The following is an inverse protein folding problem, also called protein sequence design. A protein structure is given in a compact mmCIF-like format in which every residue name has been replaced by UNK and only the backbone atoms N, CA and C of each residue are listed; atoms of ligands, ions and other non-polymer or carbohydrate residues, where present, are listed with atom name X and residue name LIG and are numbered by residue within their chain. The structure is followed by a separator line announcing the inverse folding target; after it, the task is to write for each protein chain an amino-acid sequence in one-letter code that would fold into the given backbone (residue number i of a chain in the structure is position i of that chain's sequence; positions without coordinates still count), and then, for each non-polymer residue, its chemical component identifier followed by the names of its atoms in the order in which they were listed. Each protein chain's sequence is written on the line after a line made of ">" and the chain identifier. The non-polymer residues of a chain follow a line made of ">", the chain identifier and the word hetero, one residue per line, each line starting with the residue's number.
data_IF_590454582544
#
_entry.id   IF_590454582544
#
_cell.length_a   1.000
_cell.length_b   1.000
_cell.length_c   1.000
_cell.angle_alpha   90.00
_cell.angle_beta   90.00
_cell.angle_gamma   90.00
#
_symmetry.space_group_name_H-M   'P 1'
#
loop_
_entity.id
_entity.type
_entity.pdbx_description
1 polymer ?
#
# COMPACT_ATOMS: atom_id res chain seq x y z
N UNK A 1 -17.43 14.56 -10.63
CA UNK A 1 -17.04 12.90 -10.79
C UNK A 1 -16.30 12.73 -9.74
N UNK A 2 -15.85 11.40 -8.94
CA UNK A 2 -14.87 10.59 -8.85
C UNK A 2 -14.24 10.75 -9.46
N UNK A 3 -12.48 10.36 -9.25
CA UNK A 3 -11.48 10.20 -10.36
C UNK A 3 -11.33 8.86 -10.31
N UNK A 4 -11.15 8.40 -12.01
CA UNK A 4 -11.24 7.34 -12.71
C UNK A 4 -10.29 6.80 -11.83
N UNK A 5 -9.96 5.25 -11.06
CA UNK A 5 -8.81 4.38 -10.56
C UNK A 5 -7.87 4.34 -11.61
N UNK A 6 -6.66 4.54 -11.25
CA UNK A 6 -5.22 4.31 -12.14
C UNK A 6 -4.99 3.34 -11.56
N UNK A 7 -4.58 2.28 -12.89
CA UNK A 7 -3.72 1.18 -12.40
C UNK A 7 -2.58 1.09 -12.42
N UNK A 8 -1.85 0.48 -11.47
CA UNK A 8 -0.60 0.52 -12.00
C UNK A 8 -0.12 -0.01 -12.92
N UNK A 9 1.53 0.14 -13.57
CA UNK A 9 1.69 -0.36 -14.94
C UNK A 9 2.44 -1.13 -14.24
N UNK A 10 2.83 -2.71 -14.99
CA UNK A 10 3.38 -3.67 -14.83
C UNK A 10 4.81 -3.48 -14.23
N UNK A 11 5.64 -2.54 -14.13
CA UNK A 11 6.89 -2.20 -13.27
C UNK A 11 6.66 -1.79 -12.32
N UNK A 12 4.99 -0.98 -12.01
CA UNK A 12 5.27 -0.68 -10.36
C UNK A 12 4.36 -1.82 -9.72
N UNK A 13 3.17 -2.62 -10.30
CA UNK A 13 3.31 -4.02 -9.71
C UNK A 13 4.22 -4.53 -9.03
N UNK A 14 5.48 -4.95 -10.15
CA UNK A 14 6.98 -5.57 -9.63
C UNK A 14 7.65 -4.74 -8.64
N UNK A 15 7.36 -3.82 -8.45
CA UNK A 15 8.21 -2.52 -7.19
C UNK A 15 7.56 -2.94 -6.00
N UNK A 16 5.93 -2.73 -6.23
CA UNK A 16 4.89 -3.45 -5.32
C UNK A 16 5.17 -4.17 -4.63
N UNK A 17 5.33 -5.66 -5.53
CA UNK A 17 5.24 -6.71 -4.97
C UNK A 17 6.63 -7.63 -4.47
N UNK A 18 7.63 -7.11 -4.95
CA UNK A 18 8.95 -7.74 -4.64
C UNK A 18 10.14 -7.01 -4.70
N UNK A 19 9.77 -5.57 -5.02
CA UNK A 19 10.93 -4.36 -4.97
C UNK A 19 11.89 -4.63 -6.19
N UNK A 20 12.19 -3.48 -6.17
CA UNK A 20 13.71 -3.17 -7.15
C UNK A 20 14.95 -2.40 -6.10
N UNK A 21 15.78 -1.59 -6.99
CA UNK A 21 16.51 -1.00 -6.28
C UNK A 21 16.31 0.36 -5.33
N UNK A 22 14.85 0.78 -5.78
CA UNK A 22 14.09 1.91 -5.24
C UNK A 22 13.43 1.48 -3.93
N UNK A 23 13.21 0.56 -3.89
CA UNK A 23 12.34 -0.21 -2.33
C UNK A 23 11.21 -1.51 -2.54
N UNK A 24 9.95 -1.13 -2.01
CA UNK A 24 9.25 -1.91 -2.34
C UNK A 24 9.06 -3.11 -1.86
N UNK A 25 8.43 -4.14 -2.58
CA UNK A 25 8.91 -5.67 -1.89
C UNK A 25 8.08 -5.87 -0.90
N UNK A 26 6.78 -5.80 -0.89
CA UNK A 26 5.56 -5.61 -0.06
C UNK A 26 4.48 -7.31 -0.25
N UNK A 27 4.69 -7.98 -1.50
CA UNK A 27 4.63 -9.41 -1.02
C UNK A 27 5.08 -10.11 0.05
N UNK A 28 4.19 -11.25 0.65
CA UNK A 28 4.27 -12.02 1.95
C UNK A 28 5.52 -12.64 1.83
N UNK A 29 6.56 -12.53 2.36
CA UNK A 29 8.10 -13.55 2.32
C UNK A 29 8.66 -13.29 1.54
N UNK A 30 8.95 -11.79 1.55
CA UNK A 30 10.20 -11.03 1.03
C UNK A 30 11.07 -10.61 1.66
N UNK A 31 10.58 -10.61 3.22
CA UNK A 31 11.57 -10.80 4.09
C UNK A 31 12.32 -9.20 4.20
N UNK A 32 12.03 -8.29 3.69
CA UNK A 32 13.09 -7.08 3.04
C UNK A 32 13.16 -6.33 4.29
N UNK A 33 14.04 -5.85 5.52
CA UNK A 33 14.16 -5.60 6.43
C UNK A 33 13.41 -3.80 6.36
N UNK A 34 12.77 -3.61 7.55
CA UNK A 34 11.70 -2.35 7.52
C UNK A 34 10.64 -2.45 6.80
N UNK A 35 10.64 -3.37 6.01
CA UNK A 35 9.16 -2.91 5.01
C UNK A 35 8.01 -3.75 6.02
N UNK A 36 6.93 -3.59 5.58
CA UNK A 36 5.74 -4.15 6.24
C UNK A 36 5.40 -5.31 4.91
N UNK A 37 4.88 -6.77 5.00
CA UNK A 37 4.11 -7.50 3.88
C UNK A 37 2.59 -7.55 4.20
N UNK A 38 1.82 -7.77 2.99
CA UNK A 38 0.95 -8.36 2.55
C UNK A 38 0.62 -9.22 3.18
N UNK A 39 -0.87 -9.46 3.97
CA UNK A 39 -1.04 -11.14 4.53
C UNK A 39 -0.68 -11.96 3.44
N UNK A 40 -0.82 -12.81 4.02
CA UNK A 40 -0.07 -14.28 3.31
C UNK A 40 -1.34 -14.89 2.39
N UNK A 41 -2.63 -14.63 3.01
CA UNK A 41 -3.54 -15.17 2.79
C UNK A 41 -4.57 -14.42 1.70
N UNK A 42 -3.36 -13.14 1.36
CA UNK A 42 -4.56 -12.46 -0.05
C UNK A 42 -3.52 -12.93 -1.24
N UNK A 43 -4.48 -13.18 -2.12
CA UNK A 43 -3.91 -13.48 -3.51
C UNK A 43 -4.04 -11.81 -4.47
N UNK A 44 -2.64 -12.34 -5.48
CA UNK A 44 -2.47 -11.35 -5.93
C UNK A 44 -3.39 -9.87 -6.87
N UNK A 45 -4.63 -10.54 -7.07
CA UNK A 45 -5.74 -10.07 -7.45
C UNK A 45 -6.22 -9.40 -6.35
N UNK A 46 -6.57 -10.00 -5.36
CA UNK A 46 -6.69 -9.55 -4.03
C UNK A 46 -6.16 -8.06 -3.51
N UNK A 47 -4.88 -8.32 -3.91
CA UNK A 47 -4.14 -7.21 -3.24
C UNK A 47 -4.73 -5.73 -4.53
N UNK A 48 -4.94 -6.19 -5.69
CA UNK A 48 -4.77 -5.84 -6.73
C UNK A 48 -6.28 -4.37 -6.34
N UNK A 49 -7.18 -5.35 -6.30
CA UNK A 49 -8.38 -4.52 -5.83
C UNK A 49 -8.43 -4.18 -4.64
N UNK A 50 -7.89 -4.36 -3.04
CA UNK A 50 -8.18 -3.59 -2.69
C UNK A 50 -7.00 -2.32 -3.03
N UNK A 51 -5.80 -2.02 -3.55
CA UNK A 51 -5.15 -0.43 -4.08
C UNK A 51 -6.25 -0.14 -4.89
N UNK A 52 -7.28 -0.35 -5.59
CA UNK A 52 -7.92 -0.03 -6.90
C UNK A 52 -9.07 0.68 -5.71
N UNK A 53 -9.66 0.15 -5.02
CA UNK A 53 -10.85 0.60 -3.80
C UNK A 53 -10.41 1.52 -2.98
N UNK A 54 -9.23 1.72 -2.57
CA UNK A 54 -8.94 3.12 -1.62
C UNK A 54 -8.40 3.80 -2.46
N UNK A 55 -8.59 3.62 -4.05
CA UNK A 55 -8.87 4.89 -4.71
C UNK A 55 -10.18 5.39 -5.32
N UNK A 56 -11.11 4.81 -4.82
CA UNK A 56 -12.27 5.35 -4.84
C UNK A 56 -12.97 5.65 -4.12
N UNK A 57 -12.61 5.03 -2.71
CA UNK A 57 -13.40 5.53 -1.25
C UNK A 57 -12.09 5.36 -0.08
N UNK A 58 -11.13 6.06 -0.22
CA UNK A 58 -10.08 6.74 1.34
C UNK A 58 -10.37 6.95 1.99
N UNK A 59 -10.13 6.73 3.00
CA UNK A 59 -10.63 6.96 4.52
C UNK A 59 -9.88 8.16 4.48
N UNK A 60 -8.30 8.37 4.48
CA UNK A 60 -8.19 10.06 4.37
C UNK A 60 -6.82 9.84 3.22
N UNK A 61 -6.82 11.32 2.75
CA UNK A 61 -5.98 11.63 1.73
C UNK A 61 -5.24 12.68 2.20
N UNK A 62 -3.85 12.79 2.13
CA UNK A 62 -3.05 13.50 2.97
C UNK A 62 -2.11 14.42 1.78
N UNK A 63 -1.55 15.12 1.22
CA UNK A 63 -0.91 15.44 0.16
C UNK A 63 0.40 16.33 0.96
N UNK A 64 1.59 15.81 0.66
CA UNK A 64 3.27 16.17 0.90
C UNK A 64 3.67 16.26 -0.42
N UNK A 65 4.19 17.70 -0.38
CA UNK A 65 5.56 17.67 -1.79
C UNK A 65 5.23 17.21 -2.52
N UNK A 66 5.50 16.10 -3.74
CA UNK A 66 5.42 15.88 -4.99
C UNK A 66 4.51 14.29 -4.61
N UNK A 67 3.56 14.04 -3.72
CA UNK A 67 2.84 13.01 -3.21
C UNK A 67 1.65 13.11 -2.74
N UNK A 68 0.63 12.29 -2.97
CA UNK A 68 -0.51 12.01 -2.45
C UNK A 68 -0.60 10.50 -1.84
N UNK A 69 -0.96 10.52 -0.26
CA UNK A 69 -1.27 9.41 0.07
C UNK A 69 -2.62 9.28 0.18
N UNK A 70 -3.51 7.88 -0.04
CA UNK A 70 -4.59 7.55 0.65
C UNK A 70 -4.77 6.67 1.08
N UNK A 71 -5.21 6.61 2.64
CA UNK A 71 -4.80 5.14 3.51
C UNK A 71 -6.70 4.87 3.34
N UNK A 72 -6.99 3.54 3.38
CA UNK A 72 -8.40 2.89 3.43
C UNK A 72 -8.26 1.73 4.32
N UNK A 73 -8.77 0.93 4.53
CA UNK A 73 -9.37 0.11 5.17
C UNK A 73 -9.90 -1.06 4.37
N UNK A 74 -9.66 -2.37 4.02
CA UNK A 74 -9.34 -3.11 3.21
C UNK A 74 -9.88 -4.84 3.60
N UNK A 75 -10.97 -5.42 3.99
CA UNK A 75 -11.02 -6.18 4.80
C UNK A 75 -9.83 -6.33 6.52
N UNK A 76 -10.09 -5.58 7.53
CA UNK A 76 -9.29 -5.04 8.49
C UNK A 76 -7.92 -4.67 8.18
N UNK A 77 -7.28 -4.82 6.88
CA UNK A 77 -5.87 -4.23 6.92
C UNK A 77 -6.24 -2.41 6.64
N UNK A 78 -5.48 -2.23 7.13
CA UNK A 78 -5.33 -0.60 7.02
C UNK A 78 -3.70 -0.20 5.50
N UNK A 79 -4.15 -0.22 4.66
CA UNK A 79 -3.57 -0.13 3.40
C UNK A 79 -3.24 1.72 2.71
N UNK A 80 -2.13 1.33 2.69
CA UNK A 80 -1.66 2.99 2.00
C UNK A 80 -1.29 2.86 0.61
N UNK A 81 -2.28 3.84 -0.55
CA UNK A 81 -1.84 3.95 -2.20
C UNK A 81 -0.87 5.49 -2.34
N UNK A 82 0.13 5.28 -2.86
CA UNK A 82 1.34 6.57 -2.62
C UNK A 82 0.96 6.86 -4.40
N UNK A 83 0.57 8.43 -4.62
CA UNK A 83 0.68 8.43 -6.04
C UNK A 83 2.06 9.91 -6.08
N UNK A 84 2.38 9.30 -7.39
CA UNK A 84 3.46 10.92 -7.54
C UNK A 84 2.86 11.77 -8.31
N UNK A 85 2.92 13.22 -8.17
CA UNK A 85 2.68 14.23 -8.81
C UNK A 85 3.47 14.48 -9.20
N UNK A 86 3.34 14.68 -10.64
CA UNK A 86 4.24 15.38 -11.91
C UNK A 86 3.96 16.69 -11.72
N UNK A 87 5.16 17.45 -12.42
CA UNK A 87 5.14 18.83 -12.59
C UNK A 87 3.86 19.56 -13.62
N UNK A 88 3.17 18.35 -14.25
CA UNK A 88 1.99 18.99 -15.15
C UNK A 88 0.93 18.68 -14.49
N UNK A 89 0.66 18.21 -13.23
CA UNK A 89 -0.26 18.11 -12.68
C UNK A 89 -1.10 16.62 -12.96
N UNK A 90 -0.22 16.08 -13.85
CA UNK A 90 -0.24 14.45 -13.65
C UNK A 90 -0.25 13.67 -12.41
N UNK A 91 -1.00 12.35 -12.39
CA UNK A 91 -0.18 11.67 -11.47
C UNK A 91 -0.54 10.36 -11.31
N UNK A 92 0.33 9.05 -11.27
CA UNK A 92 0.66 8.23 -11.25
C UNK A 92 1.10 7.16 -9.90
N UNK A 93 0.25 6.06 -9.91
CA UNK A 93 0.35 5.27 -8.62
C UNK A 93 1.90 4.77 -8.78
N UNK A 94 2.92 5.30 -7.26
CA UNK A 94 4.21 5.03 -7.26
C UNK A 94 4.19 3.72 -6.48
N UNK A 95 3.50 3.34 -5.60
CA UNK A 95 3.13 2.27 -4.35
C UNK A 95 2.28 2.11 -4.03
N UNK A 96 2.42 1.09 -3.29
CA UNK A 96 1.19 0.74 -2.41
C UNK A 96 1.71 -0.24 -1.14
N UNK A 97 1.16 -0.51 0.01
CA UNK A 97 1.77 -1.03 1.05
C UNK A 97 0.85 -1.17 2.18
N UNK A 98 0.82 -2.97 3.15
CA UNK A 98 -0.04 -2.18 3.83
C UNK A 98 0.56 -1.57 5.32
N UNK A 99 -0.22 -1.20 5.91
CA UNK A 99 0.68 -0.35 7.16
C UNK A 99 0.67 -1.07 8.49
N UNK A 100 -0.81 -1.61 8.60
CA UNK A 100 -1.25 -2.41 9.98
C UNK A 100 -2.18 -3.20 9.59
N UNK A 101 -3.06 -4.57 10.06
CA UNK A 101 -4.32 -5.52 9.42
C UNK A 101 -3.58 -7.05 10.42
N UNK A 102 -4.83 -7.74 10.33
CA UNK A 102 -4.61 -9.14 10.99
C UNK A 102 -3.92 -9.70 9.42
N UNK A 103 -2.33 -10.14 10.18
CA UNK A 103 -1.41 -10.70 9.11
C UNK A 103 -0.87 -9.98 8.68
N UNK A 104 -0.63 -8.85 9.03
CA UNK A 104 0.09 -7.59 8.39
C UNK A 104 1.84 -8.21 9.02
N UNK A 105 2.87 -8.29 8.68
CA UNK A 105 3.69 -8.33 9.19
C UNK A 105 4.88 -7.54 9.40
N UNK A 106 5.72 -6.77 10.01
CA UNK A 106 7.15 -5.86 9.12
C UNK A 106 8.26 -6.64 9.88
N UNK A 107 9.24 -6.88 8.85
CA UNK A 107 10.55 -7.65 9.18
C UNK A 107 11.49 -6.30 10.12
N UNK A 108 12.04 -6.65 10.82
CA UNK A 108 12.78 -6.19 12.08
C UNK A 108 13.90 -7.61 12.70
N UNK A 109 15.07 -6.89 11.85
CA UNK A 109 16.43 -7.91 12.27
C UNK A 109 16.04 -9.02 12.14
N UNK A 110 15.61 -9.59 11.03
CA UNK A 110 15.22 -10.50 10.35
C UNK A 110 14.02 -11.29 11.10
N UNK A 111 12.97 -10.93 11.65
CA UNK A 111 12.44 -11.51 12.65
C UNK A 111 10.54 -10.44 11.80
N UNK A 112 9.54 -11.52 11.69
CA UNK A 112 8.77 -11.27 11.76
C UNK A 112 7.79 -10.59 12.24
N UNK A 113 7.40 -9.00 12.50
CA UNK A 113 6.77 -8.76 13.98
C UNK A 113 5.02 -8.39 13.37
N UNK A 114 3.99 -8.67 13.86
CA UNK A 114 2.80 -8.44 13.74
C UNK A 114 2.19 -7.35 13.92
N UNK A 115 1.78 -6.49 13.22
CA UNK A 115 1.33 -5.30 13.27
C UNK A 115 -0.16 -5.55 13.19
N UNK A 116 -0.97 -5.36 14.22
CA UNK A 116 -2.14 -5.75 14.35
C UNK A 116 -2.86 -4.06 13.84
N UNK A 117 -4.02 -3.89 13.54
CA UNK A 117 -4.66 -2.86 13.21
C UNK A 117 -5.33 -2.37 14.97
N UNK A 118 -5.16 -0.64 14.65
CA UNK A 118 -5.65 -0.18 16.20
C UNK A 118 -6.82 0.33 16.47
N UNK A 119 -7.41 0.81 17.28
CA UNK A 119 -8.56 0.98 17.63
C UNK A 119 -8.76 3.00 16.71
N UNK A 120 -7.50 3.67 16.97
CA UNK A 120 -7.35 4.59 16.47
C UNK A 120 -7.57 4.92 14.43
N UNK A 121 -7.16 3.67 14.04
CA UNK A 121 -7.07 3.34 12.46
C UNK A 121 -8.02 3.51 12.01
N UNK A 122 -9.20 3.31 12.64
CA UNK A 122 -10.62 3.11 12.13
C UNK A 122 -11.55 4.73 12.18
N UNK A 123 -10.79 5.44 13.03
CA UNK A 123 -11.03 6.80 13.22
C UNK A 123 -10.62 8.08 11.85
N UNK A 124 -9.62 7.71 11.25
CA UNK A 124 -8.49 8.53 10.01
C UNK A 124 -10.26 8.82 8.87
#
# INVERSE_FOLDING_TARGET
>A
MRPKPQYPSAETWLHILFGDDNGGGHLAGQGIEGKTEFPEYWTLSRIECAVLDIQKQALSIEIEKQAVFFDGIVDGVLLRVVFALDRDGGRAVKTAYPLRGNGVFKNINGVRVSLPLLRQDRRK
#
